data_IF_416013397266
#
_entry.id   IF_416013397266
#
_cell.length_a   1.000
_cell.length_b   1.000
_cell.length_c   1.000
_cell.angle_alpha   90.00
_cell.angle_beta   90.00
_cell.angle_gamma   90.00
#
_symmetry.space_group_name_H-M   'P 1'
#
loop_
_entity.id
_entity.type
_entity.pdbx_description
1 polymer ?
#
# COMPACT_ATOMS: atom_id res chain seq x y z
N UNK A 1 11.75 16.39 0.13
CA UNK A 1 11.29 15.42 -0.70
C UNK A 1 10.66 15.07 -1.35
N UNK A 2 10.14 14.59 -2.55
CA UNK A 2 8.85 14.42 -3.39
C UNK A 2 8.12 12.91 -2.92
N UNK A 3 6.95 12.89 -2.99
CA UNK A 3 5.97 11.70 -2.58
C UNK A 3 5.51 11.47 -4.14
N UNK A 4 5.95 10.05 -4.31
CA UNK A 4 5.05 9.63 -5.98
C UNK A 4 3.92 8.84 -5.29
N UNK A 5 2.45 9.33 -5.44
CA UNK A 5 0.82 8.57 -4.58
C UNK A 5 0.88 7.30 -5.47
N UNK A 6 0.93 6.09 -4.92
CA UNK A 6 0.39 4.95 -6.15
C UNK A 6 -0.96 4.94 -6.10
N UNK A 7 -1.91 4.89 -5.09
CA UNK A 7 -3.56 5.10 -5.11
C UNK A 7 -4.29 5.68 -5.73
N UNK A 8 -4.02 5.92 -7.27
CA UNK A 8 -4.94 6.69 -8.06
C UNK A 8 -6.13 5.87 -8.36
N UNK A 9 -7.05 7.05 -8.38
CA UNK A 9 -8.81 6.39 -8.50
C UNK A 9 -9.30 5.83 -6.97
N UNK A 10 -8.41 5.99 -6.22
CA UNK A 10 -8.86 5.58 -5.01
C UNK A 10 -8.69 6.57 -4.16
N UNK A 11 -9.65 6.61 -2.27
CA UNK A 11 -10.22 7.74 -1.86
C UNK A 11 -10.52 6.52 -0.54
N UNK A 12 -9.55 7.78 0.81
CA UNK A 12 -10.07 7.43 2.08
C UNK A 12 -10.93 8.41 2.78
N UNK A 13 -11.45 7.61 3.92
CA UNK A 13 -12.71 8.25 4.62
C UNK A 13 -12.81 7.15 5.57
N UNK A 14 -12.39 7.74 7.04
CA UNK A 14 -12.76 6.96 8.09
C UNK A 14 -13.54 6.74 8.64
N UNK A 15 -14.24 5.47 8.10
CA UNK A 15 -15.28 5.46 8.83
C UNK A 15 -15.41 4.82 10.34
N UNK A 16 -14.39 5.14 11.36
CA UNK A 16 -14.53 4.98 12.97
C UNK A 16 -14.94 3.40 13.30
N UNK A 17 -14.24 2.37 12.53
CA UNK A 17 -14.16 0.98 12.57
C UNK A 17 -13.48 0.54 13.55
N UNK A 18 -12.13 1.95 14.25
CA UNK A 18 -11.36 1.09 15.23
C UNK A 18 -10.10 0.19 14.86
N UNK A 19 -10.81 -0.18 13.84
CA UNK A 19 -9.69 -1.20 13.13
C UNK A 19 -8.04 -1.37 13.50
N UNK A 20 -7.89 0.17 13.30
CA UNK A 20 -6.46 0.59 13.15
C UNK A 20 -5.71 0.56 14.52
N UNK A 21 -6.66 0.71 15.65
CA UNK A 21 -6.50 0.06 17.15
C UNK A 21 -6.27 -1.07 17.85
N UNK A 22 -7.03 -1.87 16.89
CA UNK A 22 -7.39 -3.87 17.37
C UNK A 22 -6.41 -4.59 16.01
N UNK A 23 -5.80 -3.77 15.15
CA UNK A 23 -4.76 -4.11 14.11
C UNK A 23 -3.60 -5.15 15.06
N UNK A 24 -3.61 -6.69 14.86
CA UNK A 24 -2.85 -6.97 15.55
C UNK A 24 -1.03 -6.90 15.13
N UNK A 25 -1.38 -6.74 13.47
CA UNK A 25 -0.22 -6.16 12.26
C UNK A 25 0.46 -4.62 13.05
N UNK A 26 -0.32 -4.18 13.46
CA UNK A 26 -0.23 -2.89 13.71
C UNK A 26 0.24 -2.43 15.02
N UNK A 27 1.48 -2.25 15.46
CA UNK A 27 2.22 -1.68 16.57
C UNK A 27 2.36 -0.35 16.42
N UNK A 28 2.26 0.28 17.41
CA UNK A 28 1.99 1.78 17.50
C UNK A 28 3.60 2.22 18.18
N UNK A 29 4.59 2.27 17.28
CA UNK A 29 5.67 3.02 17.96
C UNK A 29 6.04 4.55 18.47
N UNK A 30 6.31 4.60 19.41
CA UNK A 30 6.11 6.17 19.82
C UNK A 30 7.74 7.17 19.29
N UNK A 31 8.15 7.55 19.02
CA UNK A 31 8.80 8.68 18.51
C UNK A 31 9.01 9.51 19.93
N UNK A 32 10.56 10.05 20.29
CA UNK A 32 10.60 10.88 21.14
C UNK A 32 9.38 11.92 21.57
N UNK A 33 9.23 12.61 20.26
CA UNK A 33 8.16 14.03 20.31
C UNK A 33 6.87 13.15 21.06
N UNK A 34 6.20 11.79 20.38
CA UNK A 34 5.00 10.98 20.41
C UNK A 34 4.96 11.24 21.97
N UNK A 35 5.88 10.28 22.76
CA UNK A 35 6.46 10.25 24.31
C UNK A 35 5.75 11.82 25.08
N UNK A 36 6.48 12.58 24.43
CA UNK A 36 5.95 14.32 25.06
C UNK A 36 4.78 14.43 24.91
N UNK A 37 4.35 14.20 24.23
CA UNK A 37 2.82 14.13 23.66
C UNK A 37 1.70 13.46 24.69
N UNK A 38 2.18 11.84 24.83
CA UNK A 38 1.76 11.53 25.51
C UNK A 38 1.88 11.71 27.20
N UNK A 39 2.61 12.96 27.53
CA UNK A 39 2.08 12.86 29.19
C UNK A 39 1.09 13.51 29.83
N UNK A 40 0.70 12.12 30.93
CA UNK A 40 -0.30 11.76 31.37
C UNK A 40 -0.76 10.78 31.10
N UNK A 41 0.22 9.82 30.12
CA UNK A 41 -0.88 8.88 29.81
C UNK A 41 0.53 7.55 29.82
N UNK A 42 1.19 7.73 30.90
CA UNK A 42 2.46 6.48 30.83
C UNK A 42 2.12 5.32 30.88
N UNK A 43 0.87 5.14 31.62
CA UNK A 43 0.53 3.72 31.97
C UNK A 43 -0.35 2.96 30.56
N UNK A 44 -0.13 3.91 29.56
CA UNK A 44 -0.26 3.41 28.56
C UNK A 44 1.12 2.51 27.31
N UNK A 45 2.20 3.35 28.28
CA UNK A 45 3.49 3.23 27.02
C UNK A 45 4.01 1.70 27.38
N UNK A 46 4.63 0.98 26.94
CA UNK A 46 5.12 -0.12 27.29
C UNK A 46 6.76 -0.13 26.97
N UNK A 47 7.76 -0.45 27.25
CA UNK A 47 9.44 -0.30 26.27
C UNK A 47 9.15 -1.35 25.20
N UNK A 48 9.79 -1.04 24.30
CA UNK A 48 10.51 -2.36 22.99
C UNK A 48 11.60 -2.17 22.90
N UNK A 49 12.21 -2.96 22.33
CA UNK A 49 13.39 -3.87 21.84
C UNK A 49 13.85 -2.98 20.58
N UNK A 50 12.68 -2.29 19.88
CA UNK A 50 12.44 -1.46 18.31
C UNK A 50 13.49 -0.68 18.46
N UNK A 51 14.14 0.65 17.53
CA UNK A 51 14.69 1.16 17.63
C UNK A 51 14.03 2.75 18.10
N UNK A 52 12.41 2.51 18.56
CA UNK A 52 12.18 4.02 18.70
C UNK A 52 11.94 3.82 20.26
N UNK A 53 12.46 2.68 20.82
CA UNK A 53 12.17 2.01 22.48
C UNK A 53 10.91 1.83 23.35
N UNK A 54 10.00 1.93 22.85
CA UNK A 54 8.59 2.22 22.76
C UNK A 54 7.89 2.22 22.17
N UNK A 55 6.54 2.15 22.56
CA UNK A 55 5.11 1.58 21.84
C UNK A 55 4.20 1.81 22.60
N UNK A 56 2.92 2.36 22.15
CA UNK A 56 1.47 2.45 23.05
C UNK A 56 1.36 0.98 23.41
N UNK A 57 0.82 0.63 24.63
CA UNK A 57 0.22 -0.60 25.36
C UNK A 57 -0.46 -1.24 24.57
N UNK A 58 -0.55 -2.48 24.94
CA UNK A 58 -1.70 -3.53 24.23
C UNK A 58 -2.55 -4.23 25.11
N UNK A 59 -3.81 -3.98 25.29
CA UNK A 59 -4.72 -4.50 26.29
C UNK A 59 -5.86 -5.54 25.90
N UNK A 60 -5.88 -6.34 26.02
CA UNK A 60 -7.06 -7.78 25.31
C UNK A 60 -6.37 -7.66 23.73
N UNK A 61 -5.31 -7.46 22.71
CA UNK A 61 -5.00 -7.29 21.95
C UNK A 61 -5.09 -6.09 21.17
N UNK A 62 -6.01 -5.01 21.72
CA UNK A 62 -6.36 -3.90 20.80
C UNK A 62 -5.18 -2.54 21.98
N UNK A 63 -5.05 -1.69 21.40
CA UNK A 63 -4.14 -0.18 21.55
C UNK A 63 -4.85 -0.05 23.38
N UNK A 64 -4.28 0.26 24.07
CA UNK A 64 -4.65 0.85 25.13
C UNK A 64 -5.41 1.83 25.55
N UNK A 65 -5.45 3.06 24.68
CA UNK A 65 -5.86 4.29 24.78
C UNK A 65 -7.36 3.27 24.17
N UNK A 66 -8.03 2.79 23.51
CA UNK A 66 -9.85 2.25 23.29
C UNK A 66 -10.52 2.28 24.12
N UNK A 67 -11.70 3.23 24.45
CA UNK A 67 -12.76 3.18 24.98
C UNK A 67 -13.96 3.38 24.58
N UNK A 68 -14.87 2.35 25.03
CA UNK A 68 -16.18 2.49 23.67
C UNK A 68 -15.60 2.96 22.32
N UNK A 69 -14.76 1.77 21.96
CA UNK A 69 -14.50 2.03 20.48
C UNK A 69 -14.14 3.24 19.88
N UNK A 70 -13.56 4.51 21.05
CA UNK A 70 -13.03 5.54 20.32
C UNK A 70 -11.62 5.08 21.02
N UNK A 71 -11.08 6.77 20.69
CA UNK A 71 -9.88 6.83 20.96
C UNK A 71 -9.70 8.05 22.39
N UNK A 72 -9.09 7.48 23.06
CA UNK A 72 -9.87 8.29 24.59
C UNK A 72 -8.52 9.59 24.37
N UNK A 73 -7.27 9.31 24.19
CA UNK A 73 -6.04 10.73 23.67
C UNK A 73 -7.73 11.49 22.84
N UNK A 74 -8.00 11.23 21.46
CA UNK A 74 -8.64 12.39 20.51
C UNK A 74 -10.10 13.07 21.31
N UNK A 75 -10.52 12.36 22.23
CA UNK A 75 -11.67 12.76 22.94
C UNK A 75 -11.43 14.10 24.02
N UNK A 76 -10.12 13.34 25.13
CA UNK A 76 -9.73 14.03 25.74
C UNK A 76 -9.18 15.35 25.70
N UNK A 77 -8.46 15.17 24.72
CA UNK A 77 -7.35 16.01 24.10
C UNK A 77 -7.57 16.60 22.66
N UNK A 78 -7.31 16.31 21.56
CA UNK A 78 -8.11 16.42 20.33
C UNK A 78 -7.18 15.10 19.50
N UNK A 79 -7.41 15.52 17.97
CA UNK A 79 -6.16 14.88 17.14
C UNK A 79 -4.85 14.80 16.77
N UNK A 80 -4.24 16.22 17.30
CA UNK A 80 -3.30 16.77 16.93
C UNK A 80 -2.37 16.15 18.04
N UNK A 81 -2.86 15.60 19.55
CA UNK A 81 -2.31 15.20 20.58
C UNK A 81 -1.91 13.20 19.82
N UNK A 82 -2.72 12.74 19.04
CA UNK A 82 -2.12 11.30 18.51
C UNK A 82 -0.92 11.52 17.68
N UNK A 83 -0.29 9.93 18.35
CA UNK A 83 1.40 9.24 17.66
C UNK A 83 0.75 9.62 16.03
N UNK A 84 2.11 10.21 15.38
CA UNK A 84 2.47 10.38 14.52
C UNK A 84 1.97 9.26 14.03
N UNK A 85 2.24 7.57 13.88
CA UNK A 85 1.83 6.73 13.43
C UNK A 85 0.50 6.36 13.42
N UNK A 86 -0.24 7.02 14.66
CA UNK A 86 -1.90 6.76 14.52
C UNK A 86 -2.53 7.58 13.35
N UNK A 87 -1.56 8.73 13.32
CA UNK A 87 -2.51 10.02 12.62
C UNK A 87 -2.29 9.28 10.62
N UNK A 88 -1.08 8.71 10.42
CA UNK A 88 -0.79 8.32 9.34
C UNK A 88 -1.66 7.22 9.21
N UNK A 89 -1.93 6.06 9.65
CA UNK A 89 -2.88 5.18 9.41
C UNK A 89 -4.07 5.46 8.58
N UNK A 90 -4.73 4.79 7.09
CA UNK A 90 -3.79 3.72 6.70
C UNK A 90 -2.50 4.31 5.97
N UNK A 91 -2.60 5.26 5.52
CA UNK A 91 -1.23 5.59 5.12
C UNK A 91 0.55 4.61 5.03
N UNK A 92 0.95 4.85 4.33
CA UNK A 92 2.42 4.39 4.26
C UNK A 92 3.33 5.09 3.52
N UNK A 93 4.59 4.38 3.64
CA UNK A 93 5.40 4.87 2.01
C UNK A 93 6.64 3.62 1.77
N UNK A 94 6.91 3.68 0.79
CA UNK A 94 8.23 2.88 0.62
C UNK A 94 8.98 3.74 -0.18
N UNK A 95 10.23 2.87 -0.06
CA UNK A 95 11.17 3.39 -1.07
C UNK A 95 11.20 2.56 -2.52
N UNK A 96 11.64 3.73 -3.35
CA UNK A 96 11.72 3.46 -4.92
C UNK A 96 13.15 3.21 -4.97
N UNK A 97 13.66 2.04 -6.30
CA UNK A 97 14.82 1.88 -6.79
C UNK A 97 15.47 2.49 -7.05
N UNK A 98 15.02 4.16 -7.13
CA UNK A 98 15.98 5.26 -7.51
C UNK A 98 16.00 6.49 -6.50
N UNK A 99 15.49 5.81 -4.71
CA UNK A 99 15.44 6.79 -3.56
C UNK A 99 14.50 7.64 -3.84
N UNK A 100 13.32 6.87 -4.67
CA UNK A 100 11.89 8.77 -4.66
C UNK A 100 11.09 7.78 -3.41
N UNK A 101 10.52 8.78 -3.01
CA UNK A 101 9.42 7.99 -1.73
C UNK A 101 8.02 7.90 -2.25
N UNK A 102 7.26 6.68 -2.28
CA UNK A 102 6.11 6.18 -2.53
C UNK A 102 5.22 6.09 -1.55
N UNK A 103 4.31 7.18 -1.52
CA UNK A 103 3.16 7.01 -0.63
C UNK A 103 1.99 6.29 -1.55
N UNK A 104 1.99 5.36 -0.58
CA UNK A 104 0.91 3.66 -0.59
C UNK A 104 0.17 3.99 0.82
N UNK A 105 -1.14 3.37 0.43
CA UNK A 105 -2.87 3.36 1.11
C UNK A 105 -2.59 1.61 0.89
N UNK A 106 -3.05 1.55 2.51
CA UNK A 106 -3.59 0.13 2.84
C UNK A 106 -5.06 0.05 2.87
N UNK A 107 -4.85 -1.33 1.82
CA UNK A 107 -6.31 -1.83 1.28
C UNK A 107 -7.10 -2.14 2.10
N UNK A 108 -6.35 -2.51 3.48
CA UNK A 108 -6.93 -3.26 3.90
C UNK A 108 -8.00 -3.41 5.25
N UNK A 109 -7.71 -1.40 5.08
CA UNK A 109 -8.72 -0.62 5.84
C UNK A 109 -9.93 -0.24 5.11
N UNK A 110 -10.81 -0.90 5.90
CA UNK A 110 -12.28 -0.41 5.51
C UNK A 110 -12.99 1.15 5.42
N UNK A 111 -12.00 2.10 5.61
CA UNK A 111 -12.65 3.43 4.83
C UNK A 111 -12.05 4.02 3.53
N UNK A 112 -11.37 2.58 3.01
CA UNK A 112 -11.04 2.51 1.29
C UNK A 112 -12.19 2.60 0.51
N UNK A 113 -12.18 3.14 -0.66
CA UNK A 113 -13.41 3.47 -1.65
C UNK A 113 -12.73 3.77 -3.03
N UNK A 114 -13.60 3.31 -3.83
CA UNK A 114 -13.57 4.46 -5.13
C UNK A 114 -13.72 5.67 -5.38
N UNK A 115 -12.67 6.42 -5.78
CA UNK A 115 -12.70 7.59 -5.67
C UNK A 115 -11.21 8.38 -5.82
N UNK A 116 -11.50 9.62 -5.61
CA UNK A 116 -10.03 10.79 -5.42
C UNK A 116 -9.67 10.84 -4.28
N UNK A 117 -8.57 10.53 -3.77
CA UNK A 117 -7.79 11.09 -2.67
C UNK A 117 -7.84 12.36 -2.90
N UNK A 118 -8.21 13.51 -1.87
CA UNK A 118 -8.08 14.75 -2.09
C UNK A 118 -6.44 14.89 -1.84
N UNK A 119 -5.98 16.49 -2.23
CA UNK A 119 -4.88 16.83 -2.29
C UNK A 119 -4.79 17.20 -0.50
N UNK A 120 -5.76 17.46 0.74
CA UNK A 120 -5.39 17.76 1.62
C UNK A 120 -4.94 16.76 2.10
N UNK A 121 -5.66 15.67 1.94
CA UNK A 121 -5.67 13.85 2.64
C UNK A 121 -3.82 13.52 2.15
N UNK A 122 -3.71 14.17 1.12
CA UNK A 122 -2.20 13.09 0.40
C UNK A 122 -0.98 14.06 1.37
N UNK A 123 -1.53 15.48 1.44
CA UNK A 123 0.09 16.51 1.95
C UNK A 123 -0.20 16.50 3.80
N UNK A 124 -1.48 15.39 4.47
CA UNK A 124 -1.16 14.90 5.40
C UNK A 124 -0.87 14.28 5.51
N UNK A 125 -1.24 12.90 4.43
CA UNK A 125 -0.33 11.94 4.91
C UNK A 125 1.60 11.76 4.85
N UNK A 126 1.79 12.74 4.24
CA UNK A 126 3.08 12.99 3.72
C UNK A 126 3.66 14.05 5.36
N UNK A 127 2.67 14.87 5.67
CA UNK A 127 3.61 15.99 6.99
C UNK A 127 3.47 14.29 8.01
N UNK A 128 2.37 13.57 7.75
CA UNK A 128 2.50 12.66 9.57
C UNK A 128 4.36 11.99 8.59
N UNK A 129 4.39 10.96 7.49
CA UNK A 129 5.69 10.63 7.33
C UNK A 129 6.60 11.47 7.54
N UNK A 130 6.81 12.68 7.27
CA UNK A 130 7.87 13.52 7.88
C UNK A 130 8.24 13.55 9.33
N UNK A 131 6.78 14.25 10.09
CA UNK A 131 7.13 14.11 11.50
C UNK A 131 7.17 12.90 12.07
N UNK A 132 7.29 11.58 11.18
CA UNK A 132 7.35 10.21 12.66
C UNK A 132 8.64 9.78 12.13
N UNK A 133 9.35 10.37 10.48
CA UNK A 133 10.93 9.59 10.01
C UNK A 133 11.95 10.83 10.14
N UNK A 134 11.03 12.38 10.59
CA UNK A 134 12.29 13.46 10.31
C UNK A 134 13.36 13.45 9.62
N UNK A 135 14.48 13.08 9.89
CA UNK A 135 15.59 13.47 9.38
C UNK A 135 16.46 11.96 8.73
N UNK A 136 15.52 10.91 8.92
CA UNK A 136 16.20 9.68 8.61
C UNK A 136 15.32 9.32 7.47
N UNK A 137 14.72 10.38 6.50
CA UNK A 137 13.86 10.10 5.16
C UNK A 137 15.25 10.10 4.49
N UNK A 138 15.76 11.00 4.31
CA UNK A 138 16.90 11.14 3.66
C UNK A 138 17.80 9.50 3.41
N UNK A 139 18.19 8.88 4.80
CA UNK A 139 19.00 8.06 4.72
C UNK A 139 18.16 6.63 4.51
N UNK A 140 17.08 6.60 4.72
CA UNK A 140 16.34 5.99 4.26
C UNK A 140 16.04 5.67 2.87
N UNK A 141 16.21 6.88 1.97
CA UNK A 141 16.18 7.15 0.72
C UNK A 141 17.05 6.86 0.11
N UNK A 142 18.41 7.21 0.60
CA UNK A 142 19.90 6.46 -0.25
C UNK A 142 20.23 4.92 -0.03
N UNK A 143 19.49 4.16 1.14
CA UNK A 143 19.59 3.40 1.44
C UNK A 143 18.78 2.05 0.52
N UNK A 144 17.89 3.21 0.09
CA UNK A 144 16.81 1.83 -0.62
C UNK A 144 16.84 2.40 -2.33
N UNK A 145 17.95 3.17 -2.17
CA UNK A 145 18.48 3.41 -3.43
C UNK A 145 19.41 1.89 -4.20
N UNK A 146 19.08 1.06 -5.63
CA UNK A 146 19.91 0.69 -6.17
C UNK A 146 20.87 1.05 -6.74
N UNK A 147 21.94 0.15 -6.54
CA UNK A 147 23.56 0.62 -6.81
C UNK A 147 23.24 0.49 -8.20
N UNK A 148 22.70 -1.26 -8.49
CA UNK A 148 23.00 -1.61 -10.39
C UNK A 148 22.24 -0.80 -11.59
N UNK A 149 22.94 -0.88 -12.08
CA UNK A 149 22.36 0.19 -13.03
C UNK A 149 21.38 -0.72 -13.92
N UNK A 150 21.28 -2.11 -13.76
CA UNK A 150 20.46 -2.64 -14.46
C UNK A 150 19.63 -3.92 -13.87
N UNK A 151 18.88 -4.32 -13.93
CA UNK A 151 17.66 -5.42 -13.46
C UNK A 151 17.19 -6.13 -14.54
N UNK A 152 16.81 -7.57 -14.22
CA UNK A 152 16.26 -8.56 -15.38
C UNK A 152 14.95 -8.14 -15.51
N UNK A 153 14.55 -8.75 -16.82
CA UNK A 153 13.98 -8.07 -17.78
C UNK A 153 12.78 -9.88 -17.49
N UNK A 154 13.62 -10.97 -17.49
CA UNK A 154 13.55 -12.22 -17.49
C UNK A 154 14.87 -13.30 -17.01
N UNK A 155 14.59 -14.39 -17.20
CA UNK A 155 16.03 -14.97 -16.76
C UNK A 155 17.30 -15.05 -17.63
N UNK A 156 16.92 -14.46 -18.94
CA UNK A 156 18.41 -14.10 -19.39
C UNK A 156 18.65 -13.23 -19.97
N UNK A 157 17.72 -11.98 -19.42
CA UNK A 157 17.76 -10.83 -20.51
C UNK A 157 17.76 -10.02 -19.05
N UNK A 158 18.55 -8.84 -19.38
CA UNK A 158 18.82 -7.49 -18.76
C UNK A 158 18.85 -6.35 -18.85
N UNK A 159 17.90 -5.20 -18.87
CA UNK A 159 17.13 -4.49 -19.05
C UNK A 159 17.94 -3.25 -17.81
N UNK A 160 17.91 -1.95 -18.46
CA UNK A 160 18.12 -1.01 -17.56
C UNK A 160 16.75 -0.34 -16.45
N UNK A 161 16.95 -0.10 -15.57
CA UNK A 161 15.99 0.12 -14.45
C UNK A 161 14.98 1.43 -15.17
N UNK A 162 15.26 2.24 -15.73
CA UNK A 162 14.37 3.25 -16.69
C UNK A 162 13.69 1.94 -17.79
N UNK A 163 14.25 1.61 -18.08
CA UNK A 163 13.44 0.40 -19.87
C UNK A 163 12.14 -0.02 -18.48
N UNK A 164 13.02 -0.72 -17.49
CA UNK A 164 11.72 -1.49 -16.53
C UNK A 164 10.36 -0.34 -16.40
N UNK A 165 10.84 0.55 -15.97
CA UNK A 165 9.45 1.49 -15.29
C UNK A 165 8.93 1.92 -16.78
N UNK A 166 9.49 1.96 -17.92
CA UNK A 166 8.92 2.07 -19.25
C UNK A 166 8.02 1.45 -19.65
N UNK A 167 8.16 0.13 -19.34
CA UNK A 167 7.52 -1.08 -19.45
C UNK A 167 6.06 -1.36 -18.37
N UNK A 168 6.25 -0.91 -17.43
CA UNK A 168 5.35 -0.99 -16.47
C UNK A 168 4.16 0.29 -16.44
N UNK A 169 4.95 1.09 -16.99
CA UNK A 169 4.06 2.17 -17.59
C UNK A 169 3.17 1.87 -19.13
N UNK A 170 4.06 1.14 -19.66
CA UNK A 170 3.72 0.11 -21.08
C UNK A 170 2.69 -0.66 -20.77
N UNK A 171 2.34 -1.55 -20.16
CA UNK A 171 1.40 -2.32 -19.64
C UNK A 171 0.39 -2.20 -19.28
N UNK A 172 0.12 -1.19 -18.35
CA UNK A 172 -0.31 -0.40 -17.09
C UNK A 172 -1.07 0.49 -17.68
N UNK A 173 -1.00 1.11 -19.02
CA UNK A 173 -1.57 2.16 -19.50
C UNK A 173 -2.89 2.00 -20.43
N UNK A 174 -3.37 0.71 -20.05
CA UNK A 174 -4.75 0.36 -20.69
C UNK A 174 -5.61 -0.09 -19.43
N UNK A 175 -6.90 0.03 -19.31
CA UNK A 175 -7.85 -0.81 -18.89
C UNK A 175 -8.70 -1.91 -19.58
N UNK A 176 -8.05 -2.32 -20.27
CA UNK A 176 -8.71 -3.51 -20.63
C UNK A 176 -7.96 -4.94 -20.85
N UNK A 177 -7.79 -5.94 -20.14
CA UNK A 177 -7.06 -7.04 -19.70
C UNK A 177 -6.79 -7.35 -21.30
N UNK A 178 -7.24 -7.84 -22.53
CA UNK A 178 -7.23 -7.88 -23.98
C UNK A 178 -5.74 -7.69 -24.39
N UNK A 179 -5.85 -5.92 -23.85
CA UNK A 179 -4.95 -4.94 -24.59
C UNK A 179 -3.52 -5.50 -23.56
N UNK A 180 -3.88 -5.84 -22.33
CA UNK A 180 -2.72 -6.54 -21.32
C UNK A 180 -2.13 -7.35 -22.11
N UNK A 181 -2.75 -8.45 -22.34
CA UNK A 181 -2.46 -9.77 -23.33
C UNK A 181 -1.30 -9.52 -24.13
N UNK A 182 -2.14 -8.75 -25.14
CA UNK A 182 -1.60 -8.49 -26.18
C UNK A 182 -0.32 -8.02 -26.25
N UNK A 183 0.00 -7.04 -25.21
CA UNK A 183 1.39 -6.27 -24.74
C UNK A 183 2.20 -7.46 -24.09
N UNK A 184 1.58 -8.52 -23.10
CA UNK A 184 2.10 -9.47 -22.98
C UNK A 184 3.09 -10.30 -23.74
N UNK A 185 2.05 -10.46 -24.44
CA UNK A 185 2.69 -11.49 -26.04
C UNK A 185 3.81 -10.59 -26.76
N UNK A 186 3.32 -9.43 -26.99
CA UNK A 186 4.48 -8.19 -27.44
C UNK A 186 5.80 -8.83 -27.04
N UNK A 187 6.04 -8.51 -25.80
CA UNK A 187 7.55 -8.99 -25.11
C UNK A 187 8.03 -9.88 -25.12
N UNK A 188 6.64 -10.97 -24.57
CA UNK A 188 7.28 -12.18 -24.28
C UNK A 188 7.05 -13.55 -25.44
N UNK A 189 6.31 -13.39 -26.01
CA UNK A 189 5.72 -14.13 -27.14
C UNK A 189 5.30 -15.55 -26.38
N UNK A 190 4.48 -15.13 -25.48
CA UNK A 190 3.73 -15.63 -24.32
C UNK A 190 2.40 -15.61 -24.41
N UNK A 191 1.74 -16.32 -24.81
CA UNK A 191 0.06 -16.45 -24.41
C UNK A 191 -0.25 -16.82 -23.32
N UNK A 192 -0.90 -15.83 -22.79
CA UNK A 192 -1.91 -15.55 -21.34
C UNK A 192 -2.98 -15.32 -21.13
N UNK A 193 -3.61 -15.95 -22.52
CA UNK A 193 -5.38 -15.34 -23.09
C UNK A 193 -6.29 -16.41 -22.05
N UNK A 194 -5.69 -17.61 -21.80
CA UNK A 194 -6.57 -18.43 -20.91
C UNK A 194 -6.62 -17.69 -19.33
N UNK A 195 -5.42 -17.32 -18.56
CA UNK A 195 -5.61 -16.63 -17.43
C UNK A 195 -6.31 -15.85 -17.38
N UNK A 196 -5.76 -14.65 -18.63
CA UNK A 196 -7.45 -13.61 -18.68
C UNK A 196 -8.39 -13.69 -18.81
N UNK A 197 -9.06 -14.99 -19.57
CA UNK A 197 -10.28 -15.33 -19.87
C UNK A 197 -11.19 -15.94 -18.33
N UNK A 198 -9.38 -16.37 -17.47
CA UNK A 198 -10.42 -16.54 -15.78
C UNK A 198 -10.76 -15.56 -15.02
N UNK A 199 -10.42 -14.54 -15.60
CA UNK A 199 -10.06 -13.45 -14.39
C UNK A 199 -11.32 -12.95 -15.10
N UNK A 200 -11.75 -12.56 -16.47
CA UNK A 200 -12.88 -12.17 -16.71
C UNK A 200 -14.27 -13.31 -16.39
N UNK A 201 -13.76 -14.40 -16.49
CA UNK A 201 -15.08 -15.59 -16.50
C UNK A 201 -15.54 -15.91 -15.01
N UNK A 202 -14.76 -15.40 -14.21
CA UNK A 202 -15.55 -16.06 -12.75
C UNK A 202 -16.58 -15.25 -12.00
N UNK A 203 -17.79 -14.90 -12.83
CA UNK A 203 -19.22 -14.06 -12.12
C UNK A 203 -19.79 -13.84 -13.28
N UNK A 204 -20.87 -14.19 -13.00
CA UNK A 204 -22.01 -13.67 -13.60
C UNK A 204 -22.79 -12.29 -14.05
N UNK A 205 -21.82 -11.51 -13.78
CA UNK A 205 -22.45 -9.96 -13.62
C UNK A 205 -22.43 -9.57 -14.84
N UNK A 206 -23.11 -8.26 -14.92
CA UNK A 206 -23.45 -7.56 -16.17
C UNK A 206 -22.27 -6.69 -17.24
N UNK A 207 -22.92 -6.28 -18.01
CA UNK A 207 -21.98 -5.76 -19.04
C UNK A 207 -20.57 -4.67 -17.97
N UNK A 208 -22.09 -3.67 -17.41
CA UNK A 208 -21.12 -2.33 -16.55
C UNK A 208 -20.26 -3.23 -15.33
N UNK A 209 -20.64 -3.84 -14.64
CA UNK A 209 -20.30 -4.69 -13.41
C UNK A 209 -18.81 -5.21 -14.00
N UNK A 210 -18.94 -5.85 -15.01
CA UNK A 210 -17.87 -6.44 -15.57
C UNK A 210 -16.69 -5.42 -15.80
N UNK A 211 -17.05 -4.48 -16.70
CA UNK A 211 -16.32 -3.18 -16.80
C UNK A 211 -15.53 -2.69 -16.02
N UNK A 212 -16.44 -2.27 -15.07
CA UNK A 212 -15.83 -1.69 -13.54
C UNK A 212 -14.58 -2.53 -13.05
N UNK A 213 -15.37 -4.01 -12.79
CA UNK A 213 -14.22 -4.96 -12.21
C UNK A 213 -12.72 -5.26 -13.33
N UNK A 214 -13.14 -4.93 -14.11
CA UNK A 214 -11.66 -5.23 -14.83
C UNK A 214 -10.94 -3.73 -14.78
N UNK A 215 -11.14 -2.68 -14.74
CA UNK A 215 -10.48 -1.52 -14.48
C UNK A 215 -9.75 -1.58 -13.32
N UNK A 216 -10.85 -1.64 -12.44
CA UNK A 216 -10.17 -1.76 -10.99
C UNK A 216 -9.34 -3.04 -10.57
N UNK A 217 -8.75 -3.73 -11.26
CA UNK A 217 -8.31 -5.14 -11.01
C UNK A 217 -7.17 -4.58 -11.56
N UNK A 218 -6.95 -4.26 -12.95
CA UNK A 218 -6.29 -3.35 -13.54
C UNK A 218 -5.54 -2.39 -12.59
N UNK A 219 -6.09 -1.32 -12.41
CA UNK A 219 -5.46 -0.32 -11.48
C UNK A 219 -5.09 -0.62 -10.49
N UNK A 220 -5.24 -1.85 -9.70
CA UNK A 220 -5.00 -2.54 -8.36
C UNK A 220 -3.27 -2.91 -8.49
N UNK A 221 -3.71 -3.53 -10.12
CA UNK A 221 -1.87 -4.21 -10.34
C UNK A 221 -1.26 -3.11 -10.62
N UNK A 222 -1.74 -2.09 -11.27
CA UNK A 222 -0.74 -1.06 -11.54
C UNK A 222 0.17 -0.55 -10.56
N UNK A 223 -0.90 0.22 -9.10
CA UNK A 223 -0.64 0.28 -8.09
C UNK A 223 0.45 -0.62 -7.38
N UNK A 224 0.82 -1.95 -7.43
CA UNK A 224 1.66 -2.86 -7.20
C UNK A 224 2.34 -3.05 -7.58
N UNK A 225 2.52 -2.72 -9.11
CA UNK A 225 3.69 -2.84 -9.97
C UNK A 225 4.46 -1.40 -9.60
N UNK A 226 4.47 -0.38 -8.64
CA UNK A 226 4.85 0.39 -8.51
C UNK A 226 5.70 0.19 -7.15
N UNK A 227 5.26 -0.70 -6.17
CA UNK A 227 5.93 -1.01 -5.04
C UNK A 227 6.93 -1.79 -4.78
N UNK A 228 7.80 -1.68 -4.12
CA UNK A 228 8.88 -2.48 -4.31
C UNK A 228 9.31 -4.05 -3.99
N UNK A 229 8.11 -4.40 -3.57
CA UNK A 229 7.86 -6.04 -3.24
C UNK A 229 8.19 -6.53 -4.39
N UNK A 230 7.51 -6.06 -5.94
CA UNK A 230 7.38 -6.67 -7.00
C UNK A 230 8.69 -6.27 -7.71
N UNK A 231 9.63 -5.80 -7.16
CA UNK A 231 10.59 -5.16 -7.91
C UNK A 231 12.33 -5.77 -7.90
N UNK A 232 12.07 -7.03 -6.86
CA UNK A 232 12.91 -7.89 -6.49
C UNK A 232 13.22 -9.01 -7.20
N UNK A 233 12.09 -9.58 -7.87
CA UNK A 233 11.57 -10.11 -9.26
C UNK A 233 12.27 -9.82 -10.65
N UNK A 234 12.59 -10.44 -11.19
CA UNK A 234 12.87 -10.23 -12.73
C UNK A 234 11.22 -9.54 -13.56
N UNK A 235 11.14 -8.77 -14.53
CA UNK A 235 10.17 -7.77 -14.61
C UNK A 235 8.75 -8.51 -15.04
N UNK A 236 8.79 -10.31 -16.27
CA UNK A 236 8.53 -10.86 -16.23
C UNK A 236 7.67 -12.32 -15.10
N UNK A 237 8.33 -12.05 -14.21
CA UNK A 237 8.04 -12.99 -13.06
C UNK A 237 7.26 -11.96 -11.75
N UNK A 238 7.13 -10.80 -12.09
CA UNK A 238 6.47 -9.58 -11.46
C UNK A 238 5.11 -9.66 -12.10
N UNK A 239 4.93 -9.84 -13.37
CA UNK A 239 3.74 -9.52 -14.06
C UNK A 239 2.93 -10.97 -13.69
N UNK A 240 3.76 -12.08 -13.97
CA UNK A 240 3.04 -13.47 -13.88
C UNK A 240 2.47 -13.43 -12.49
N UNK A 241 3.15 -12.53 -11.21
CA UNK A 241 2.51 -12.61 -10.22
C UNK A 241 1.65 -11.52 -9.85
N UNK A 242 1.29 -10.44 -10.73
CA UNK A 242 0.17 -9.79 -10.42
C UNK A 242 -0.90 -10.37 -11.48
N UNK A 243 -0.77 -11.06 -12.55
CA UNK A 243 -1.78 -11.77 -12.91
C UNK A 243 -2.53 -13.16 -12.17
N UNK A 244 -1.78 -13.45 -11.14
CA UNK A 244 -2.18 -14.05 -10.05
C UNK A 244 -2.81 -13.44 -8.91
N UNK A 245 -2.58 -11.97 -8.65
CA UNK A 245 -3.21 -11.32 -7.60
C UNK A 245 -4.23 -10.81 -8.91
N UNK A 246 -4.67 -10.89 -9.49
CA UNK A 246 -6.26 -10.79 -10.49
C UNK A 246 -6.85 -11.17 -10.42
N UNK A 247 -6.31 -12.74 -10.30
CA UNK A 247 -7.28 -14.16 -10.25
C UNK A 247 -7.74 -14.44 -9.07
N UNK A 248 -6.89 -13.65 -7.63
CA UNK A 248 -7.48 -14.08 -6.58
C UNK A 248 -8.51 -12.79 -5.94
N UNK A 249 -8.52 -11.71 -6.86
CA UNK A 249 -9.30 -10.31 -6.78
C UNK A 249 -10.59 -11.11 -7.21
N UNK A 250 -10.59 -11.47 -8.51
CA UNK A 250 -11.57 -11.83 -9.47
C UNK A 250 -12.72 -12.55 -8.74
N UNK A 251 -12.45 -13.62 -7.50
CA UNK A 251 -12.64 -14.20 -6.61
C UNK A 251 -13.55 -13.67 -5.34
N UNK A 252 -13.49 -12.26 -5.53
CA UNK A 252 -14.36 -11.54 -4.59
C UNK A 252 -15.42 -10.70 -5.53
N UNK A 253 -16.82 -10.77 -5.16
CA UNK A 253 -17.88 -9.92 -5.63
C UNK A 253 -17.35 -8.52 -5.73
N UNK A 254 -16.57 -8.42 -4.76
CA UNK A 254 -16.57 -6.46 -4.31
C UNK A 254 -14.70 -6.88 -4.81
N UNK A 255 -14.30 -6.03 -5.65
CA UNK A 255 -12.80 -6.10 -6.42
C UNK A 255 -11.86 -5.61 -4.62
N UNK A 256 -12.45 -4.36 -3.97
CA UNK A 256 -11.79 -3.77 -2.79
C UNK A 256 -11.44 -4.60 -1.75
N UNK A 257 -12.70 -5.47 -1.98
CA UNK A 257 -12.06 -6.72 -0.37
C UNK A 257 -11.03 -7.69 -1.25
N UNK A 258 -11.12 -7.50 -2.12
CA UNK A 258 -9.88 -8.46 -3.01
C UNK A 258 -8.91 -7.94 -2.45
N UNK A 259 -8.65 -6.94 -2.68
CA UNK A 259 -7.29 -5.90 -2.44
C UNK A 259 -6.57 -5.98 -0.70
N UNK A 260 -8.18 -5.71 -0.55
CA UNK A 260 -7.86 -5.45 1.10
C UNK A 260 -6.96 -6.98 1.58
N UNK A 261 -7.60 -8.31 1.36
CA UNK A 261 -6.81 -9.57 1.22
C UNK A 261 -5.72 -9.92 0.65
N UNK A 262 -5.30 -9.06 -0.13
CA UNK A 262 -3.90 -8.97 -1.14
C UNK A 262 -3.20 -8.24 -0.17
N UNK A 263 -2.94 -6.75 0.08
CA UNK A 263 -2.53 -6.30 1.06
C UNK A 263 -2.26 -6.43 2.22
N UNK A 264 -3.32 -7.47 3.04
CA UNK A 264 -2.88 -8.00 4.06
C UNK A 264 -1.82 -9.02 4.11
N UNK A 265 -2.02 -9.62 3.45
CA UNK A 265 -0.66 -10.83 2.74
C UNK A 265 0.47 -10.17 2.64
N UNK A 266 0.52 -9.17 2.30
CA UNK A 266 1.83 -8.15 1.69
C UNK A 266 2.48 -7.74 2.65
N UNK A 267 1.69 -6.97 3.55
CA UNK A 267 1.71 -5.91 4.32
C UNK A 267 2.03 -6.50 5.97
N UNK A 268 1.26 -7.70 6.15
CA UNK A 268 0.98 -8.24 7.60
C UNK A 268 1.41 -9.53 8.04
N UNK A 269 2.34 -10.09 6.99
CA UNK A 269 2.60 -11.48 7.30
C UNK A 269 4.10 -11.29 6.70
#
# INVERSE_FOLDING_TARGET
>A
MSFEVTFDGVKYSCVNCTYCCSCKSWRVYLSYFDRMRLEGYENYIEKSNSEYGHVLSLRDGKCGLIENNLCKLQIERNYDSKPAMCKLFPFSFMVKWNGEMLLILKHYCSGVQVGKTSKRTIKHAVECCEELYHDQLSELSINGTETAEKTNLDEKNKIYWEEREKLGKYFFKTKKFDNFSEKYFEIFSEDIGDFIDKIKSKNNFDTKTKKFREKEILRYMQELNKREHFRKMSFKKELNNLINVGLTISDYEDPLKGEGVIDSKLLLN
#
